data_IF_243059723935
#
_entry.id   IF_243059723935
#
_cell.length_a   1.000
_cell.length_b   1.000
_cell.length_c   1.000
_cell.angle_alpha   90.00
_cell.angle_beta   90.00
_cell.angle_gamma   90.00
#
_symmetry.space_group_name_H-M   'P 1'
#
loop_
_entity.id
_entity.type
_entity.pdbx_description
1 polymer ?
#
# COMPACT_ATOMS: atom_id res chain seq x y z
N UNK A 1 -6.16 -35.43 -7.78
CA UNK A 1 -6.41 -33.82 -7.17
C UNK A 1 -6.05 -32.74 -8.03
N UNK A 2 -6.67 -32.73 -9.40
CA UNK A 2 -5.75 -31.35 -9.89
C UNK A 2 -6.03 -29.97 -9.33
N UNK A 3 -4.72 -29.54 -8.76
CA UNK A 3 -5.11 -28.25 -8.25
C UNK A 3 -4.68 -27.04 -9.33
N UNK A 4 -5.81 -26.33 -9.30
CA UNK A 4 -6.52 -25.57 -10.07
C UNK A 4 -5.86 -24.32 -10.05
N UNK A 5 -4.10 -24.09 -10.82
CA UNK A 5 -3.54 -23.64 -10.19
C UNK A 5 -3.68 -22.02 -10.68
N UNK A 6 -4.17 -22.17 -11.97
CA UNK A 6 -4.68 -20.78 -12.56
C UNK A 6 -5.99 -19.85 -11.99
N UNK A 7 -6.89 -20.37 -11.14
CA UNK A 7 -7.45 -19.65 -10.05
C UNK A 7 -6.62 -19.05 -8.82
N UNK A 8 -6.06 -19.90 -8.40
CA UNK A 8 -4.64 -19.28 -7.52
C UNK A 8 -4.20 -18.18 -7.49
N UNK A 9 -4.19 -18.24 -8.77
CA UNK A 9 -2.74 -16.87 -9.12
C UNK A 9 -3.62 -15.59 -9.02
N UNK A 10 -4.66 -15.30 -9.63
CA UNK A 10 -6.32 -14.66 -9.63
C UNK A 10 -6.35 -14.19 -8.80
N UNK A 11 -6.72 -14.90 -7.32
CA UNK A 11 -6.89 -14.92 -6.31
C UNK A 11 -5.68 -14.14 -5.77
N UNK A 12 -4.48 -15.00 -5.58
CA UNK A 12 -3.10 -14.34 -4.91
C UNK A 12 -2.82 -12.79 -5.42
N UNK A 13 -3.21 -12.61 -6.68
CA UNK A 13 -2.71 -10.80 -7.51
C UNK A 13 -3.83 -10.09 -6.72
N UNK A 14 -4.88 -10.45 -6.71
CA UNK A 14 -6.12 -9.99 -6.27
C UNK A 14 -5.64 -9.48 -4.54
N UNK A 15 -5.34 -10.50 -3.69
CA UNK A 15 -5.50 -10.49 -2.49
C UNK A 15 -4.26 -9.83 -2.08
N UNK A 16 -2.89 -9.61 -2.92
CA UNK A 16 -2.07 -8.96 -3.09
C UNK A 16 -2.42 -7.65 -3.03
N UNK A 17 -2.60 -6.89 -4.20
CA UNK A 17 -3.77 -5.91 -4.25
C UNK A 17 -4.13 -4.84 -3.73
N UNK A 18 -5.29 -6.19 -2.62
CA UNK A 18 -5.86 -5.77 -1.69
C UNK A 18 -4.76 -5.20 -0.63
N UNK A 19 -4.59 -5.83 0.21
CA UNK A 19 -3.41 -6.07 1.13
C UNK A 19 -2.18 -4.84 0.98
N UNK A 20 -2.06 -4.55 -0.36
CA UNK A 20 -1.29 -3.05 -0.81
C UNK A 20 -1.92 -1.94 -0.40
N UNK A 21 -3.11 -1.98 -1.05
CA UNK A 21 -4.11 -0.76 -0.80
C UNK A 21 -4.22 -0.65 0.70
N UNK A 22 -4.33 -1.84 1.82
CA UNK A 22 -4.50 -1.50 3.25
C UNK A 22 -2.97 -1.27 3.69
N UNK A 23 -1.94 -1.28 3.28
CA UNK A 23 -0.91 -0.82 3.49
C UNK A 23 -0.50 0.77 3.66
N UNK A 24 -1.03 1.20 2.05
CA UNK A 24 -1.22 2.57 1.70
C UNK A 24 -2.05 3.47 2.95
N UNK A 25 -3.64 3.10 2.86
CA UNK A 25 -4.54 3.73 4.18
C UNK A 25 -3.59 3.49 5.54
N UNK A 26 -2.58 2.42 6.02
CA UNK A 26 -2.09 2.76 6.99
C UNK A 26 -0.63 3.51 7.13
N UNK A 27 0.02 3.36 6.39
CA UNK A 27 1.56 4.70 6.11
C UNK A 27 0.73 5.88 5.66
N UNK A 28 -0.21 6.27 5.38
CA UNK A 28 -0.71 7.27 4.93
C UNK A 28 -2.12 8.41 5.52
N UNK A 29 -2.17 8.23 6.89
CA UNK A 29 -3.51 8.47 7.20
C UNK A 29 -4.34 9.83 6.55
N UNK A 30 -5.75 9.90 5.96
CA UNK A 30 -5.94 10.46 5.05
C UNK A 30 -7.71 10.48 5.48
N UNK A 31 -8.69 11.61 5.22
CA UNK A 31 -9.78 11.79 5.48
C UNK A 31 -10.62 10.52 3.97
N UNK A 32 -9.78 10.61 2.86
CA UNK A 32 -10.50 10.46 1.32
C UNK A 32 -9.33 9.70 0.66
N UNK A 33 -9.89 9.16 -0.33
CA UNK A 33 -9.10 8.31 -1.36
C UNK A 33 -8.06 9.69 -1.84
N UNK A 34 -8.99 10.40 -2.60
CA UNK A 34 -8.09 11.99 -3.13
C UNK A 34 -6.95 12.69 -2.37
N UNK A 35 -7.70 12.86 -0.93
CA UNK A 35 -6.20 13.05 -0.30
C UNK A 35 -4.99 12.29 0.43
N UNK A 36 -5.38 10.70 0.19
CA UNK A 36 -4.00 9.77 0.14
C UNK A 36 -3.29 10.16 -0.42
N UNK A 37 -4.14 9.61 -2.11
CA UNK A 37 -3.39 9.93 -3.02
C UNK A 37 -2.79 10.95 -3.29
N UNK A 38 -2.82 11.98 -2.76
CA UNK A 38 -2.04 13.41 -2.85
C UNK A 38 -0.06 13.11 -2.19
N UNK A 39 -0.82 12.46 -0.68
CA UNK A 39 -0.03 12.57 -0.17
C UNK A 39 1.33 11.60 -0.37
N UNK A 40 1.15 10.61 -0.83
CA UNK A 40 1.58 9.25 -1.37
C UNK A 40 2.12 9.15 -2.44
N UNK A 41 1.78 10.30 -3.29
CA UNK A 41 2.82 10.49 -4.84
C UNK A 41 3.82 11.64 -3.96
N UNK A 42 3.22 12.24 -3.42
CA UNK A 42 4.45 13.23 -2.99
C UNK A 42 5.51 12.33 -2.28
N UNK A 43 5.31 11.49 -1.39
CA UNK A 43 6.39 10.90 -1.02
C UNK A 43 7.30 9.75 -1.78
N UNK A 44 5.86 8.65 -2.40
CA UNK A 44 6.98 7.67 -3.81
C UNK A 44 6.88 8.20 -4.68
N UNK A 45 7.14 9.85 -5.35
CA UNK A 45 7.50 10.08 -6.44
C UNK A 45 6.59 9.48 -7.96
N UNK A 46 5.52 9.36 -7.62
CA UNK A 46 4.90 9.05 -8.51
C UNK A 46 3.49 9.67 -9.15
N UNK A 47 2.73 9.48 -10.04
CA UNK A 47 1.38 10.23 -10.48
C UNK A 47 -0.06 10.20 -9.18
N UNK A 48 -0.54 10.88 -8.80
CA UNK A 48 -1.57 10.41 -7.42
C UNK A 48 -2.46 9.47 -8.28
N UNK A 49 -2.41 9.85 -9.76
CA UNK A 49 -3.73 8.50 -10.47
C UNK A 49 -3.11 7.34 -10.74
N UNK A 50 -1.59 6.95 -10.15
CA UNK A 50 -1.17 5.61 -9.81
C UNK A 50 -1.05 5.11 -8.68
N UNK A 51 -1.58 6.41 -7.43
CA UNK A 51 -1.92 5.92 -6.19
C UNK A 51 -3.71 5.57 -6.48
N UNK A 52 -4.35 6.18 -7.19
CA UNK A 52 -5.07 6.18 -6.91
C UNK A 52 -5.91 4.64 -7.69
N UNK A 53 -5.27 3.95 -8.98
CA UNK A 53 -5.14 2.56 -9.36
C UNK A 53 -4.88 1.38 -8.41
N UNK A 54 -3.80 1.75 -7.73
CA UNK A 54 -3.42 1.06 -6.50
C UNK A 54 -4.59 0.66 -5.07
N UNK A 55 -5.21 1.67 -5.46
CA UNK A 55 -6.46 1.99 -4.20
C UNK A 55 -7.58 1.59 -4.34
N UNK A 56 -7.74 0.71 -5.69
CA UNK A 56 -9.08 0.56 -6.80
C UNK A 56 -8.07 -0.96 -7.20
N UNK A 57 -7.45 -1.38 -6.80
CA UNK A 57 -7.31 -2.66 -7.07
C UNK A 57 -6.97 -3.12 -8.63
N UNK A 58 -6.91 -2.03 -9.45
CA UNK A 58 -7.06 -1.51 -10.92
C UNK A 58 -5.02 -2.32 -11.16
N UNK A 59 -4.36 -2.02 -10.70
CA UNK A 59 -2.77 -2.05 -10.77
C UNK A 59 -1.86 -2.71 -9.40
N UNK A 60 -0.99 -3.35 -10.08
CA UNK A 60 0.08 -4.05 -8.88
C UNK A 60 1.00 -3.18 -8.89
N UNK A 61 1.24 -2.83 -7.62
CA UNK A 61 2.62 -1.94 -7.50
C UNK A 61 4.09 -2.82 -7.37
N UNK A 62 4.94 -1.75 -8.12
CA UNK A 62 6.53 -3.04 -8.14
C UNK A 62 6.56 -2.98 -6.82
N UNK A 63 7.21 -4.10 -6.76
CA UNK A 63 8.15 -4.71 -5.13
C UNK A 63 9.28 -3.44 -4.60
N UNK A 64 9.59 -2.38 -5.04
CA UNK A 64 10.03 -1.41 -4.64
C UNK A 64 9.32 -0.02 -4.03
N UNK A 65 7.95 0.03 -4.74
CA UNK A 65 7.67 1.13 -3.56
C UNK A 65 6.04 0.47 -2.56
N UNK A 66 6.51 -0.70 -2.71
CA UNK A 66 6.18 -2.11 -1.61
C UNK A 66 7.22 -1.94 -0.43
N UNK A 67 8.00 -2.00 -0.91
CA UNK A 67 9.53 -1.71 0.09
C UNK A 67 9.02 -0.40 0.76
N UNK A 68 9.17 0.90 -0.23
CA UNK A 68 8.78 1.98 0.46
C UNK A 68 7.72 2.37 0.88
N UNK A 69 6.71 2.21 0.69
CA UNK A 69 5.38 2.04 2.22
C UNK A 69 5.39 1.64 3.18
N UNK A 70 5.94 -0.08 3.16
CA UNK A 70 6.47 -0.73 4.15
C UNK A 70 7.31 0.33 5.05
N UNK A 71 8.50 0.59 5.00
CA UNK A 71 9.86 1.73 5.50
C UNK A 71 8.73 2.68 6.10
N UNK A 72 7.69 3.67 5.38
CA UNK A 72 7.32 4.23 6.05
C UNK A 72 5.80 4.28 7.43
N UNK A 73 4.98 2.99 6.94
CA UNK A 73 4.22 2.67 7.90
C UNK A 73 5.30 2.31 9.04
N UNK A 74 6.36 1.29 8.72
CA UNK A 74 7.22 1.13 9.60
C UNK A 74 7.72 2.14 10.69
N UNK A 75 7.98 3.02 10.04
CA UNK A 75 8.73 4.09 10.62
C UNK A 75 7.82 4.50 11.63
N UNK A 76 6.12 4.74 10.99
CA UNK A 76 5.14 5.36 11.49
C UNK A 76 4.86 4.29 13.20
N UNK A 77 5.43 3.06 13.14
CA UNK A 77 5.09 2.46 14.40
C UNK A 77 6.47 2.30 14.99
N UNK A 78 7.56 2.64 14.84
CA UNK A 78 8.29 2.83 15.83
C UNK A 78 8.48 3.98 16.28
N UNK A 79 8.26 5.27 14.94
CA UNK A 79 7.88 6.97 16.01
C UNK A 79 6.48 6.95 16.81
N UNK A 80 5.41 6.31 16.77
CA UNK A 80 4.24 6.24 17.49
C UNK A 80 4.59 5.62 18.87
N UNK A 81 6.08 4.46 19.08
CA UNK A 81 6.26 3.85 20.67
C UNK A 81 7.21 4.18 20.67
N UNK A 82 8.30 5.16 20.15
CA UNK A 82 9.53 5.64 20.16
C UNK A 82 9.55 7.09 21.46
N UNK A 83 8.71 7.78 21.39
CA UNK A 83 8.79 9.07 21.88
C UNK A 83 8.50 9.36 23.44
N UNK A 84 7.80 8.45 24.26
CA UNK A 84 7.41 8.94 25.59
C UNK A 84 7.87 7.79 26.60
N UNK A 85 9.15 8.15 26.62
CA UNK A 85 9.99 7.75 28.36
C UNK A 85 10.96 8.52 28.05
N UNK A 86 10.99 9.82 29.03
CA UNK A 86 10.92 10.00 30.13
C UNK A 86 12.21 9.19 31.28
#
# INVERSE_FOLDING_TARGET
MRKNLAHSDVDQVSASRKMFASLLWQAFPARSEAELAQKAAVVLDVSPRQVKNWLRCENSAAWHYVAAVMAVAGAEVVFSDGGRCA
#
